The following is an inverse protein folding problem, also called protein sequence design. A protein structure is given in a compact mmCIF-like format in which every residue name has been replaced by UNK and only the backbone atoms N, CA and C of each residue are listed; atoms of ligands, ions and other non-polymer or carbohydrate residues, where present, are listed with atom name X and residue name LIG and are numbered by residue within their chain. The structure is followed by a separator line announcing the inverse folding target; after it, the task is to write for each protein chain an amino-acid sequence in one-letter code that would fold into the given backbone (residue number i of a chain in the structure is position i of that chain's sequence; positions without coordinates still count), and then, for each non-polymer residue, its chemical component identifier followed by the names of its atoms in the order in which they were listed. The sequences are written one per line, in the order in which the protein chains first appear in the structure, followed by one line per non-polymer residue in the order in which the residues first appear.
data_IF_692076596974
#
_entry.id   IF_692076596974
#
_cell.length_a   1.000
_cell.length_b   1.000
_cell.length_c   1.000
_cell.angle_alpha   90.00
_cell.angle_beta   90.00
_cell.angle_gamma   90.00
#
_symmetry.space_group_name_H-M   'P 1'
#
loop_
_entity.id
_entity.type
_entity.pdbx_description
1 polymer ?
#
# COMPACT_ATOMS: atom_id res chain seq x y z
N UNK A 1 -19.51 5.47 28.78
CA UNK A 1 -19.30 5.56 27.51
C UNK A 1 -17.83 4.65 27.23
N UNK A 2 -18.06 4.00 26.37
CA UNK A 2 -17.27 2.61 25.99
C UNK A 2 -16.10 3.12 24.54
N UNK A 3 -14.84 2.92 25.12
CA UNK A 3 -13.66 3.62 23.85
C UNK A 3 -13.33 2.77 23.20
N UNK A 4 -12.81 2.70 22.18
CA UNK A 4 -12.35 1.48 21.28
C UNK A 4 -11.39 2.41 20.32
N UNK A 5 -10.50 1.41 20.26
CA UNK A 5 -9.35 1.32 18.60
C UNK A 5 -9.70 0.70 17.98
N UNK A 6 -9.45 1.52 16.95
CA UNK A 6 -9.66 1.39 15.46
C UNK A 6 -8.28 1.25 14.56
N UNK A 7 -7.94 0.03 13.97
CA UNK A 7 -6.58 0.33 13.23
C UNK A 7 -7.21 -0.30 11.97
N UNK A 8 -6.19 1.14 10.88
CA UNK A 8 -6.94 1.05 9.46
C UNK A 8 -5.44 0.73 8.72
N UNK A 9 -6.36 -0.14 7.79
CA UNK A 9 -4.75 -0.41 6.86
C UNK A 9 -5.39 -0.23 5.64
N UNK A 10 -4.40 0.19 4.59
CA UNK A 10 -4.68 0.32 3.27
C UNK A 10 -3.20 0.43 2.20
N UNK A 11 -3.54 -0.10 0.95
CA UNK A 11 -2.05 0.04 0.21
C UNK A 11 -2.35 1.25 -0.29
N UNK A 12 -0.45 1.57 -0.59
CA UNK A 12 -0.29 3.26 -0.56
C UNK A 12 0.85 2.46 -2.02
N UNK A 13 1.26 3.59 -3.11
CA UNK A 13 1.72 3.31 -4.29
C UNK A 13 3.22 3.80 -3.96
N UNK A 14 4.29 3.45 -3.71
CA UNK A 14 5.67 3.29 -3.86
C UNK A 14 6.43 3.17 -4.86
N UNK A 15 7.68 4.01 -5.01
CA UNK A 15 8.55 3.69 -6.01
C UNK A 15 9.98 3.94 -5.81
N UNK A 16 10.87 3.44 -6.70
CA UNK A 16 12.26 3.25 -6.35
C UNK A 16 12.49 3.79 -7.93
N UNK A 17 13.49 5.00 -7.77
CA UNK A 17 13.83 5.37 -9.52
C UNK A 17 15.36 4.42 -9.67
N UNK A 18 15.37 4.25 -10.78
CA UNK A 18 16.85 3.83 -11.36
C UNK A 18 17.23 4.34 -12.81
N UNK A 19 18.28 4.75 -12.72
CA UNK A 19 18.73 4.92 -14.35
C UNK A 19 19.45 4.41 -15.02
N UNK A 20 19.08 3.74 -16.12
CA UNK A 20 19.57 2.81 -17.49
C UNK A 20 20.47 3.84 -18.52
N UNK A 21 21.08 2.70 -18.91
CA UNK A 21 21.73 3.15 -20.29
C UNK A 21 21.14 2.00 -21.15
N UNK A 22 21.02 2.22 -22.75
CA UNK A 22 20.39 1.23 -23.48
C UNK A 22 20.80 1.89 -24.66
N UNK A 23 21.03 1.47 -25.92
CA UNK A 23 20.96 1.31 -27.21
C UNK A 23 20.07 1.94 -28.13
N UNK A 24 18.46 1.13 -27.66
CA UNK A 24 17.20 1.22 -28.07
C UNK A 24 16.41 1.05 -27.22
N UNK A 25 15.73 1.65 -27.57
CA UNK A 25 13.83 0.80 -26.80
C UNK A 25 13.72 -0.35 -25.86
N UNK A 26 14.03 -1.02 -26.99
CA UNK A 26 13.38 -2.78 -27.04
C UNK A 26 14.71 -3.17 -25.73
N UNK A 27 16.15 -2.84 -26.04
CA UNK A 27 17.09 -3.03 -24.82
C UNK A 27 16.60 -2.13 -23.52
N UNK A 28 16.32 -1.23 -23.52
CA UNK A 28 16.00 -0.82 -22.40
C UNK A 28 14.61 -1.13 -21.58
N UNK A 29 13.62 -1.33 -22.58
CA UNK A 29 12.41 -2.41 -21.84
C UNK A 29 12.96 -3.52 -21.42
N UNK A 30 13.92 -4.51 -21.31
CA UNK A 30 14.83 -5.55 -21.19
C UNK A 30 15.34 -5.54 -19.85
N UNK A 31 16.14 -4.08 -19.81
CA UNK A 31 17.01 -4.18 -19.16
C UNK A 31 16.04 -3.52 -17.97
N UNK A 32 15.25 -2.58 -17.56
CA UNK A 32 14.19 -2.36 -17.46
C UNK A 32 13.63 -3.27 -16.07
N UNK A 33 13.21 -4.46 -16.87
CA UNK A 33 12.51 -5.71 -16.69
C UNK A 33 13.57 -6.23 -15.49
N UNK A 34 14.77 -6.54 -15.86
CA UNK A 34 15.55 -6.63 -15.09
C UNK A 34 16.17 -6.06 -14.01
N UNK A 35 15.72 -4.50 -14.34
CA UNK A 35 15.97 -3.86 -12.85
C UNK A 35 14.76 -4.14 -11.54
N UNK A 36 13.95 -3.86 -12.19
CA UNK A 36 12.46 -4.10 -11.53
C UNK A 36 12.44 -5.43 -10.56
N UNK A 37 13.17 -6.58 -10.88
CA UNK A 37 13.07 -7.50 -10.54
C UNK A 37 14.25 -7.69 -9.67
N UNK A 38 15.42 -6.98 -9.39
CA UNK A 38 16.09 -6.79 -8.52
C UNK A 38 15.50 -5.88 -7.53
N UNK A 39 14.96 -5.02 -8.02
CA UNK A 39 14.14 -3.59 -6.75
C UNK A 39 12.95 -4.78 -6.16
N UNK A 40 12.55 -5.59 -6.43
CA UNK A 40 11.45 -6.17 -6.04
C UNK A 40 11.62 -7.75 -4.72
N UNK A 41 13.20 -7.65 -5.01
CA UNK A 41 13.88 -8.40 -4.18
C UNK A 41 14.54 -8.00 -2.91
N UNK A 42 14.40 -6.31 -3.31
CA UNK A 42 14.39 -5.51 -2.06
C UNK A 42 14.30 -5.49 -0.94
N UNK A 43 14.47 -5.33 0.22
CA UNK A 43 13.78 -4.99 1.50
C UNK A 43 13.99 -3.58 2.13
N UNK A 44 14.65 -3.01 1.21
CA UNK A 44 14.65 -2.02 1.84
C UNK A 44 13.83 -0.66 1.40
N UNK A 45 13.29 0.97 2.21
CA UNK A 45 12.38 1.49 2.02
C UNK A 45 12.49 2.36 0.90
N UNK A 46 11.34 2.16 0.33
CA UNK A 46 11.39 2.70 -1.17
C UNK A 46 11.93 4.08 -1.09
N UNK A 47 12.24 4.37 -2.18
CA UNK A 47 13.02 6.31 -2.55
C UNK A 47 11.52 6.99 -2.42
N UNK A 48 10.26 6.78 -2.42
CA UNK A 48 9.36 7.36 -2.93
C UNK A 48 7.94 6.42 -2.12
N UNK A 49 7.16 7.34 -1.32
CA UNK A 49 5.58 6.84 -1.14
C UNK A 49 4.54 7.64 -1.47
N UNK A 50 4.01 7.54 -1.90
CA UNK A 50 2.56 8.41 -2.49
C UNK A 50 1.60 8.20 -1.74
N UNK A 51 1.37 9.43 -0.49
CA UNK A 51 0.35 9.06 0.20
C UNK A 51 -1.26 9.76 0.25
N UNK A 52 -1.13 10.31 -0.98
CA UNK A 52 -2.67 10.78 -1.56
C UNK A 52 -3.28 10.15 -2.03
N UNK A 53 -2.38 9.22 -2.95
CA UNK A 53 -3.65 8.35 -3.49
C UNK A 53 -3.89 6.61 -2.50
N UNK A 54 -4.17 6.75 -1.62
CA UNK A 54 -4.99 5.71 -0.59
C UNK A 54 -6.19 4.55 -1.12
N UNK A 55 -5.81 3.17 -1.28
CA UNK A 55 -6.20 2.26 -2.06
C UNK A 55 -6.52 0.79 -1.15
N UNK A 56 -7.90 0.18 -1.44
CA UNK A 56 -8.16 -1.12 -0.87
C UNK A 56 -7.97 -1.19 0.44
N UNK A 57 -8.82 -0.11 1.34
CA UNK A 57 -8.60 0.21 3.11
C UNK A 57 -9.93 -1.44 3.54
N UNK A 58 -9.10 -1.48 4.74
CA UNK A 58 -9.48 -2.40 5.47
C UNK A 58 -9.14 -2.05 7.14
N UNK A 59 -10.10 -2.32 7.65
CA UNK A 59 -10.11 -2.15 9.53
C UNK A 59 -9.90 -3.73 9.52
N UNK A 60 -8.02 -2.98 9.55
CA UNK A 60 -7.86 -4.36 10.56
C UNK A 60 -8.14 -4.70 11.87
N UNK A 61 -8.76 -3.77 12.43
CA UNK A 61 -8.67 -4.86 14.02
C UNK A 61 -9.90 -3.09 14.34
N UNK A 62 -10.86 -3.99 15.25
CA UNK A 62 -11.39 -2.61 16.39
C UNK A 62 -11.56 -4.01 17.74
N UNK A 63 -11.11 -2.67 18.68
CA UNK A 63 -11.02 -3.61 20.00
C UNK A 63 -11.80 -2.57 20.70
N UNK A 64 -12.11 -2.97 21.67
CA UNK A 64 -12.73 -2.34 23.20
C UNK A 64 -11.97 -2.28 24.09
N UNK A 65 -11.88 -0.82 24.86
CA UNK A 65 -10.80 -0.60 25.56
C UNK A 65 -11.99 -1.13 27.05
N UNK A 66 -10.93 -2.23 27.88
CA UNK A 66 -11.53 -2.15 29.05
C UNK A 66 -10.81 -2.27 29.94
N UNK A 67 -10.84 -2.35 31.35
CA UNK A 67 -10.16 -2.33 32.54
C UNK A 67 -9.17 -2.93 32.40
N UNK A 68 -9.20 -4.42 31.83
CA UNK A 68 -7.92 -5.39 32.03
C UNK A 68 -7.25 -5.65 31.01
N UNK A 69 -7.38 -4.62 29.99
CA UNK A 69 -7.11 -4.36 28.61
C UNK A 69 -7.38 -4.08 27.34
N UNK A 70 -7.54 -5.05 26.16
CA UNK A 70 -8.22 -4.97 25.03
C UNK A 70 -8.82 -5.98 25.11
N UNK A 71 -10.63 -6.27 24.44
CA UNK A 71 -11.52 -6.97 24.13
C UNK A 71 -11.89 -7.03 22.25
N UNK A 72 -10.89 -7.75 21.59
CA UNK A 72 -11.45 -7.94 20.19
C UNK A 72 -12.71 -8.07 19.55
N UNK A 73 -13.44 -7.03 19.05
CA UNK A 73 -14.47 -6.92 18.88
C UNK A 73 -14.58 -7.47 16.99
N UNK A 74 -14.03 -7.09 16.21
CA UNK A 74 -13.78 -7.30 14.65
C UNK A 74 -12.64 -7.28 14.22
N UNK A 75 -12.44 -8.33 13.21
CA UNK A 75 -11.10 -8.11 12.20
C UNK A 75 -11.26 -8.05 10.89
N UNK A 76 -10.38 -7.98 10.11
CA UNK A 76 -10.15 -7.63 8.66
C UNK A 76 -11.45 -7.56 7.79
N UNK A 77 -12.02 -6.09 8.45
CA UNK A 77 -12.88 -6.30 7.40
C UNK A 77 -12.61 -5.11 6.31
N UNK A 78 -13.26 -5.58 4.91
CA UNK A 78 -13.17 -4.36 3.96
C UNK A 78 -13.89 -3.26 4.08
N UNK A 79 -13.64 -1.97 3.78
CA UNK A 79 -15.01 -1.33 4.13
C UNK A 79 -14.48 -0.41 2.60
N UNK A 80 -13.62 -0.42 2.06
CA UNK A 80 -13.73 0.35 0.48
C UNK A 80 -14.06 -0.71 -0.77
N UNK A 81 -15.19 -0.51 -0.86
CA UNK A 81 -15.62 -1.04 -2.14
C UNK A 81 -15.69 -0.25 -3.45
N UNK A 82 -14.64 0.21 -4.39
CA UNK A 82 -14.61 0.30 -5.59
C UNK A 82 -15.02 2.14 -6.18
N UNK A 83 -15.75 2.61 -4.96
CA UNK A 83 -16.95 4.10 -5.13
C UNK A 83 -15.75 5.26 -5.06
N UNK A 84 -14.40 4.99 -4.20
CA UNK A 84 -13.46 5.95 -3.60
C UNK A 84 -12.26 5.98 -5.22
N UNK A 85 -12.27 5.24 -5.85
CA UNK A 85 -12.08 5.07 -7.28
C UNK A 85 -12.75 6.06 -8.27
N UNK A 86 -12.99 7.06 -8.31
CA UNK A 86 -13.31 7.97 -9.31
C UNK A 86 -12.70 7.47 -11.06
N UNK A 87 -13.74 7.77 -11.73
CA UNK A 87 -13.24 7.05 -13.08
C UNK A 87 -11.40 7.76 -13.80
N UNK A 88 -10.59 6.96 -14.24
CA UNK A 88 -9.38 7.43 -14.30
C UNK A 88 -9.56 9.00 -15.46
N UNK A 89 -8.90 9.67 -14.76
CA UNK A 89 -8.61 10.88 -15.24
C UNK A 89 -8.14 10.68 -16.72
N UNK A 90 -8.27 10.60 -17.83
CA UNK A 90 -7.73 10.41 -19.08
C UNK A 90 -7.12 11.66 -19.33
#
# INVERSE_FOLDING_TARGET
MTEYVVKIAFWLRAFDSVTIEAASDAEAIEKAKVAATAAMESTAFPEHIDTDERREGVIAYIDRIAPDGHEPVIEDVEFDDDRIHGPPVG
#
